data_IF_568814883806
#
_entry.id   IF_568814883806
#
_cell.length_a   1.000
_cell.length_b   1.000
_cell.length_c   1.000
_cell.angle_alpha   90.00
_cell.angle_beta   90.00
_cell.angle_gamma   90.00
#
_symmetry.space_group_name_H-M   'P 1'
#
loop_
_entity.id
_entity.type
_entity.pdbx_description
1 polymer ?
#
# COMPACT_ATOMS: atom_id res chain seq x y z
N UNK A 1 -30.12 22.99 -15.13
CA UNK A 1 -31.23 21.36 -15.08
C UNK A 1 -30.32 21.48 -13.78
N UNK A 2 -31.36 21.44 -12.48
CA UNK A 2 -30.79 21.26 -10.91
C UNK A 2 -30.50 20.22 -11.17
N UNK A 3 -29.56 19.37 -10.57
CA UNK A 3 -28.75 17.90 -10.43
C UNK A 3 -29.27 17.75 -9.16
N UNK A 4 -30.28 17.19 -8.03
CA UNK A 4 -30.57 17.39 -6.54
C UNK A 4 -29.77 16.15 -6.24
N UNK A 5 -28.32 16.45 -6.03
CA UNK A 5 -27.80 15.72 -4.95
C UNK A 5 -28.51 15.08 -3.73
N UNK A 6 -29.50 14.08 -3.77
CA UNK A 6 -30.23 14.23 -2.54
C UNK A 6 -29.86 13.10 -1.52
N UNK A 7 -28.78 13.24 -0.96
CA UNK A 7 -28.27 13.65 0.58
C UNK A 7 -27.89 14.98 1.49
N UNK A 8 -29.27 14.92 2.24
CA UNK A 8 -28.86 16.26 3.30
C UNK A 8 -27.56 16.65 4.06
N UNK A 9 -26.99 15.11 3.75
CA UNK A 9 -25.48 15.58 4.51
C UNK A 9 -24.03 16.74 3.82
N UNK A 10 -24.45 16.82 2.83
CA UNK A 10 -23.57 17.35 1.67
C UNK A 10 -23.90 19.08 2.00
N UNK A 11 -24.47 19.67 2.50
CA UNK A 11 -25.35 20.89 3.05
C UNK A 11 -24.42 21.10 4.00
N UNK A 12 -23.92 20.58 4.71
CA UNK A 12 -23.08 20.95 5.93
C UNK A 12 -21.46 21.83 5.54
N UNK A 13 -21.26 22.88 6.55
CA UNK A 13 -20.12 23.30 5.99
C UNK A 13 -18.94 22.71 6.41
N UNK A 14 -17.85 22.84 5.87
CA UNK A 14 -16.37 21.86 5.67
C UNK A 14 -15.81 22.18 6.88
N UNK A 15 -15.15 21.09 7.12
CA UNK A 15 -14.64 19.90 6.41
C UNK A 15 -15.71 18.86 7.42
N UNK A 16 -16.91 18.45 6.90
CA UNK A 16 -17.64 17.59 7.56
C UNK A 16 -17.49 16.11 7.05
N UNK A 17 -17.49 15.30 8.11
CA UNK A 17 -17.14 13.48 8.09
C UNK A 17 -18.13 12.99 7.37
N UNK A 18 -18.15 11.73 6.12
CA UNK A 18 -19.15 11.55 5.37
C UNK A 18 -18.21 9.84 5.69
N UNK A 19 -19.32 8.68 5.17
CA UNK A 19 -19.44 7.72 5.46
C UNK A 19 -19.27 7.30 3.50
N UNK A 20 -18.64 6.14 3.39
CA UNK A 20 -19.09 5.49 1.84
C UNK A 20 -20.49 5.13 1.37
N UNK A 21 -21.30 5.02 2.29
CA UNK A 21 -22.58 4.43 2.26
C UNK A 21 -23.24 5.92 1.97
N UNK A 22 -22.80 7.17 2.38
CA UNK A 22 -23.17 8.81 2.19
C UNK A 22 -22.97 9.09 0.67
N UNK A 23 -21.57 8.23 0.01
CA UNK A 23 -20.85 8.25 -1.10
C UNK A 23 -21.85 7.28 -1.80
N UNK A 24 -22.14 6.44 -1.99
CA UNK A 24 -22.75 4.77 -2.60
C UNK A 24 -24.32 5.80 -2.94
N UNK A 25 -24.30 6.34 -2.39
CA UNK A 25 -25.94 7.12 -2.04
C UNK A 25 -26.24 8.48 -4.01
N UNK A 26 -25.04 8.63 -4.34
CA UNK A 26 -24.65 9.37 -5.12
C UNK A 26 -25.35 8.92 -6.82
N UNK A 27 -26.47 9.92 -7.07
CA UNK A 27 -26.76 9.60 -8.19
C UNK A 27 -26.85 10.64 -9.52
N UNK A 28 -26.47 10.21 -10.54
CA UNK A 28 -26.56 11.44 -11.86
C UNK A 28 -25.63 12.51 -11.46
N UNK A 29 -24.10 11.76 -11.41
CA UNK A 29 -23.09 12.83 -10.90
C UNK A 29 -22.15 12.78 -11.79
N UNK A 30 -21.52 13.54 -11.82
CA UNK A 30 -19.72 13.39 -12.67
C UNK A 30 -18.81 13.49 -11.40
N UNK A 31 -18.30 11.96 -11.69
CA UNK A 31 -17.39 11.41 -10.37
C UNK A 31 -16.10 11.74 -11.01
N UNK A 32 -15.26 12.23 -10.36
CA UNK A 32 -13.15 12.26 -10.73
C UNK A 32 -12.58 11.38 -9.51
N UNK A 33 -12.29 10.32 -9.73
CA UNK A 33 -11.35 9.96 -8.82
C UNK A 33 -9.69 10.29 -8.86
N UNK A 34 -9.17 10.81 -8.27
CA UNK A 34 -8.25 11.16 -8.30
C UNK A 34 -7.22 10.72 -7.22
N UNK A 35 -5.55 9.73 -7.39
CA UNK A 35 -4.85 9.00 -6.64
C UNK A 35 -3.64 10.01 -7.17
N UNK A 36 -3.22 10.81 -6.28
CA UNK A 36 -2.64 11.52 -5.99
C UNK A 36 -0.94 11.27 -6.16
N UNK A 37 -0.13 12.70 -6.57
CA UNK A 37 1.13 12.63 -6.53
C UNK A 37 2.31 12.24 -4.90
N UNK A 38 3.05 11.54 -5.49
CA UNK A 38 4.03 11.39 -4.09
C UNK A 38 5.28 12.19 -3.87
N UNK A 39 5.03 13.11 -2.47
CA UNK A 39 6.10 13.25 -2.55
C UNK A 39 7.05 13.43 -1.24
N UNK A 40 8.32 12.47 -1.34
CA UNK A 40 9.28 11.57 -0.68
C UNK A 40 10.59 11.81 -0.67
N UNK A 41 10.91 11.43 0.03
CA UNK A 41 12.65 11.05 -0.88
C UNK A 41 13.26 10.02 -1.34
N UNK A 42 11.95 8.86 -1.58
CA UNK A 42 11.92 7.16 -2.59
C UNK A 42 10.54 7.15 -2.17
N UNK A 43 10.35 6.80 -3.91
CA UNK A 43 8.99 6.15 -3.99
C UNK A 43 9.25 4.43 -4.81
N UNK A 44 9.19 3.47 -4.10
CA UNK A 44 9.14 2.12 -4.61
C UNK A 44 7.87 1.86 -5.16
N UNK A 45 7.33 1.86 -6.45
CA UNK A 45 6.70 1.35 -6.79
C UNK A 45 6.87 -0.45 -6.57
N UNK A 46 6.16 -1.02 -5.99
CA UNK A 46 5.52 -2.06 -5.79
C UNK A 46 4.33 -2.66 -6.41
N UNK A 47 3.80 -2.84 -7.56
CA UNK A 47 2.36 -2.56 -8.06
C UNK A 47 1.26 -1.94 -7.50
N UNK A 48 1.64 -0.62 -7.34
CA UNK A 48 1.34 0.35 -7.11
C UNK A 48 -0.28 0.86 -7.39
N UNK A 49 -1.39 0.30 -7.12
CA UNK A 49 -2.59 0.93 -7.33
C UNK A 49 -3.63 1.45 -6.77
N UNK A 50 -4.57 2.39 -6.53
CA UNK A 50 -5.58 2.77 -5.15
C UNK A 50 -6.73 1.95 -5.63
N UNK A 51 -6.67 0.59 -5.28
CA UNK A 51 -7.81 -0.31 -4.96
C UNK A 51 -8.24 0.27 -4.89
N UNK A 52 -8.47 0.57 -3.36
CA UNK A 52 -10.18 0.88 -2.71
C UNK A 52 -10.47 2.46 -3.74
N UNK A 53 -10.10 2.77 -4.15
CA UNK A 53 -10.34 4.04 -5.24
C UNK A 53 -11.71 3.73 -6.30
N UNK A 54 -10.84 2.49 -6.76
CA UNK A 54 -10.81 1.62 -7.73
C UNK A 54 -12.56 0.98 -7.41
N UNK A 55 -12.37 0.24 -6.61
CA UNK A 55 -13.49 -0.64 -6.14
C UNK A 55 -15.06 0.28 -6.05
N UNK A 56 -14.20 1.85 -5.61
CA UNK A 56 -15.43 2.68 -4.73
C UNK A 56 -16.30 3.82 -6.39
N UNK A 57 -15.18 3.89 -7.88
CA UNK A 57 -15.63 4.21 -8.71
C UNK A 57 -16.51 2.92 -9.25
N UNK A 58 -15.82 1.67 -9.35
CA UNK A 58 -17.24 1.02 -10.25
C UNK A 58 -17.94 0.74 -9.42
N UNK A 59 -18.39 0.55 -8.26
CA UNK A 59 -20.16 0.80 -7.21
C UNK A 59 -20.27 2.24 -8.05
N UNK A 60 -19.94 3.43 -8.21
CA UNK A 60 -20.81 4.04 -8.18
C UNK A 60 -21.05 4.63 -10.00
N UNK A 61 -20.12 3.52 -10.59
CA UNK A 61 -20.05 4.01 -11.98
C UNK A 61 -21.80 3.63 -12.69
N UNK A 62 -22.69 2.58 -11.70
CA UNK A 62 -24.15 2.41 -12.26
C UNK A 62 -24.82 3.26 -12.52
N UNK A 63 -25.01 4.64 -11.54
CA UNK A 63 -26.00 5.72 -11.51
C UNK A 63 -24.63 7.06 -11.89
N UNK A 64 -23.74 6.84 -12.08
CA UNK A 64 -22.78 8.03 -12.50
C UNK A 64 -22.01 8.13 -13.26
N UNK A 65 -21.47 8.82 -14.12
CA UNK A 65 -20.57 9.42 -14.61
C UNK A 65 -18.89 8.97 -13.95
N UNK A 66 -18.15 8.33 -13.99
CA UNK A 66 -16.58 8.12 -13.51
C UNK A 66 -15.97 8.32 -14.58
N UNK A 67 -14.55 8.66 -13.77
CA UNK A 67 -13.13 9.30 -14.74
C UNK A 67 -12.42 8.79 -13.56
N UNK A 68 -10.73 8.67 -13.83
CA UNK A 68 -9.46 8.92 -12.94
C UNK A 68 -8.38 9.11 -13.76
N UNK A 69 -7.92 9.86 -12.74
CA UNK A 69 -6.64 10.72 -12.53
C UNK A 69 -5.64 9.69 -11.75
N UNK A 70 -4.85 9.34 -12.02
CA UNK A 70 -3.80 8.54 -11.27
C UNK A 70 -2.22 9.14 -11.80
N UNK A 71 -2.08 10.30 -10.55
CA UNK A 71 -0.85 11.13 -11.29
C UNK A 71 -0.15 10.23 -11.11
N UNK A 72 0.31 8.91 -10.10
CA UNK A 72 1.76 8.46 -10.46
C UNK A 72 1.36 7.38 -11.96
N UNK A 73 0.25 6.80 -12.39
CA UNK A 73 0.37 6.12 -13.49
C UNK A 73 0.36 6.96 -14.63
N UNK A 74 0.28 8.46 -14.81
CA UNK A 74 0.58 9.67 -15.83
C UNK A 74 1.93 9.68 -15.55
N UNK A 75 3.07 9.73 -14.22
CA UNK A 75 4.22 9.83 -14.70
C UNK A 75 5.37 8.44 -14.54
N UNK A 76 4.72 8.16 -15.68
CA UNK A 76 4.98 6.90 -15.73
C UNK A 76 6.55 7.38 -17.17
N UNK A 77 7.93 6.47 -16.45
CA UNK A 77 8.99 6.64 -17.26
C UNK A 77 9.65 5.48 -17.84
N UNK A 78 8.99 4.25 -17.74
CA UNK A 78 9.73 3.66 -18.28
C UNK A 78 9.38 1.74 -17.52
N UNK A 79 10.06 1.10 -17.93
CA UNK A 79 9.44 -0.25 -17.37
C UNK A 79 10.46 -0.92 -16.47
N UNK A 80 10.30 -1.56 -15.49
CA UNK A 80 10.76 -2.52 -14.65
C UNK A 80 10.41 -3.94 -14.55
N UNK A 81 11.01 -5.04 -14.26
CA UNK A 81 11.29 -6.18 -14.38
C UNK A 81 9.51 -6.24 -13.57
N UNK A 82 8.88 -7.62 -14.63
CA UNK A 82 7.38 -7.54 -14.01
C UNK A 82 6.33 -6.49 -14.22
N UNK A 83 6.48 -5.72 -15.10
CA UNK A 83 5.64 -4.85 -15.77
C UNK A 83 5.57 -3.56 -14.45
N UNK A 84 6.43 -3.78 -13.42
CA UNK A 84 6.34 -2.16 -12.70
C UNK A 84 6.57 -1.24 -13.74
N UNK A 85 6.57 -0.25 -12.76
CA UNK A 85 7.12 1.17 -13.92
C UNK A 85 7.89 1.71 -13.12
N UNK A 86 8.74 2.57 -14.12
CA UNK A 86 9.25 3.69 -13.29
C UNK A 86 8.69 5.21 -13.25
N UNK A 87 8.79 5.82 -12.00
CA UNK A 87 7.73 6.92 -12.07
C UNK A 87 8.45 8.47 -12.24
N UNK A 88 8.26 9.23 -12.99
CA UNK A 88 8.78 10.49 -13.36
C UNK A 88 9.09 11.14 -12.31
N UNK A 89 10.06 11.91 -11.74
CA UNK A 89 10.01 12.41 -10.66
C UNK A 89 11.11 13.95 -10.85
N UNK A 90 10.93 15.02 -9.86
CA UNK A 90 11.95 16.13 -9.95
C UNK A 90 12.48 16.74 -9.04
N UNK A 91 13.38 16.85 -8.36
CA UNK A 91 13.78 17.67 -7.41
C UNK A 91 12.87 18.59 -6.34
N UNK A 92 12.27 18.87 -4.96
CA UNK A 92 11.14 19.81 -4.94
C UNK A 92 11.97 20.37 -3.48
N UNK A 93 11.88 21.33 -2.86
CA UNK A 93 12.01 22.02 -1.80
C UNK A 93 11.56 21.04 -0.20
N UNK A 94 12.65 20.83 0.60
CA UNK A 94 12.02 19.88 1.87
C UNK A 94 11.27 20.83 2.52
N UNK A 95 9.97 20.11 3.06
CA UNK A 95 9.32 21.09 4.15
C UNK A 95 10.25 20.81 5.23
N UNK A 96 9.65 21.99 6.24
CA UNK A 96 10.42 22.75 6.93
C UNK A 96 10.61 21.35 8.53
N UNK A 97 9.83 20.33 8.77
CA UNK A 97 10.12 18.86 9.34
C UNK A 97 11.02 18.34 8.79
N UNK A 98 11.90 18.78 7.65
CA UNK A 98 12.63 17.72 6.85
C UNK A 98 14.42 18.73 6.78
N UNK A 99 14.63 19.73 7.42
CA UNK A 99 15.52 20.55 7.31
C UNK A 99 16.98 20.03 7.32
N UNK A 100 16.67 19.29 8.28
CA UNK A 100 17.91 18.35 8.68
C UNK A 100 18.36 17.39 8.01
N UNK A 101 17.27 16.86 7.39
CA UNK A 101 17.57 15.63 6.60
C UNK A 101 18.53 15.79 5.53
N UNK A 102 19.64 15.04 5.38
CA UNK A 102 21.24 15.04 4.13
C UNK A 102 20.30 13.97 3.19
N UNK A 103 19.31 14.12 2.70
CA UNK A 103 18.95 13.59 1.48
C UNK A 103 18.15 14.39 0.23
N UNK A 104 17.97 14.40 -0.83
CA UNK A 104 17.33 15.77 -1.49
C UNK A 104 15.97 14.49 -1.29
N UNK A 105 14.73 15.75 -2.36
CA UNK A 105 12.90 15.24 -1.44
C UNK A 105 12.74 15.38 -3.08
N UNK A 106 11.84 14.62 -3.38
CA UNK A 106 11.35 14.78 -4.57
C UNK A 106 9.51 15.03 -4.93
N UNK A 107 8.99 15.04 -6.07
CA UNK A 107 8.12 14.77 -6.18
C UNK A 107 7.53 13.92 -7.36
N UNK A 108 7.14 12.83 -6.85
CA UNK A 108 6.99 11.87 -7.97
C UNK A 108 5.37 11.80 -8.33
N UNK A 109 5.37 12.34 -9.66
CA UNK A 109 4.02 12.87 -10.59
C UNK A 109 4.83 13.54 -11.90
N UNK A 110 3.60 14.06 -12.07
CA UNK A 110 3.89 14.73 -13.39
C UNK A 110 3.70 16.54 -12.82
N UNK A 111 3.98 17.49 -13.83
CA UNK A 111 4.70 18.46 -13.46
C UNK A 111 2.87 19.31 -12.99
N UNK A 112 3.06 20.69 -12.55
CA UNK A 112 1.62 20.99 -12.39
C UNK A 112 0.68 21.30 -13.22
N UNK A 113 1.65 22.00 -14.80
CA UNK A 113 1.15 22.49 -15.84
C UNK A 113 0.65 21.10 -16.76
N UNK A 114 1.34 19.99 -16.40
CA UNK A 114 0.49 18.91 -16.94
C UNK A 114 -0.89 18.06 -16.56
N UNK A 115 -0.90 18.49 -15.31
CA UNK A 115 -2.42 17.78 -14.85
C UNK A 115 -3.07 18.94 -14.96
N UNK A 116 -2.80 20.31 -15.20
CA UNK A 116 -3.93 20.99 -15.21
C UNK A 116 -4.22 21.23 -16.98
N UNK A 117 -3.12 21.53 -17.79
CA UNK A 117 -3.72 21.03 -18.88
C UNK A 117 -4.69 19.53 -19.05
N UNK A 118 -4.26 18.58 -18.52
CA UNK A 118 -5.26 17.35 -18.94
C UNK A 118 -6.71 17.63 -18.00
N UNK A 119 -6.89 18.24 -16.51
CA UNK A 119 -7.81 18.47 -15.73
C UNK A 119 -8.52 19.60 -16.77
N UNK A 120 -8.33 20.49 -17.48
CA UNK A 120 -9.03 21.36 -18.22
C UNK A 120 -9.76 20.83 -20.07
N UNK A 121 -9.13 19.83 -19.97
CA UNK A 121 -9.68 18.85 -21.53
C UNK A 121 -11.10 18.15 -20.70
N UNK A 122 -11.25 17.72 -19.12
CA UNK A 122 -11.93 17.07 -18.90
C UNK A 122 -13.33 17.98 -18.65
N UNK A 123 -14.51 17.35 -18.70
CA UNK A 123 -15.68 17.85 -18.43
C UNK A 123 -15.63 18.27 -16.89
N UNK A 124 -16.22 19.31 -16.40
CA UNK A 124 -16.08 19.56 -14.91
C UNK A 124 -17.17 18.84 -13.78
N UNK A 125 -16.15 17.64 -12.75
CA UNK A 125 -16.79 16.88 -12.00
C UNK A 125 -17.74 17.71 -11.01
N UNK A 126 -18.90 17.27 -10.68
CA UNK A 126 -19.47 17.26 -9.86
C UNK A 126 -19.09 16.77 -7.95
N UNK A 127 -18.41 15.68 -8.38
CA UNK A 127 -17.30 15.26 -6.79
C UNK A 127 -16.40 14.65 -7.36
N UNK A 128 -15.64 15.58 -6.65
CA UNK A 128 -13.51 14.82 -6.66
C UNK A 128 -13.72 13.98 -5.46
N UNK A 129 -13.07 12.69 -5.63
CA UNK A 129 -12.61 11.33 -4.87
C UNK A 129 -10.98 11.42 -4.46
N UNK A 130 -10.78 11.87 -3.60
CA UNK A 130 -8.87 12.02 -3.37
C UNK A 130 -8.68 10.76 -2.66
N UNK A 131 -7.97 9.59 -3.12
CA UNK A 131 -7.42 8.69 -2.13
C UNK A 131 -6.22 9.24 -1.79
N UNK A 132 -6.04 8.35 -0.60
CA UNK A 132 -4.37 8.75 0.39
C UNK A 132 -4.23 7.73 1.12
N UNK A 133 -2.91 7.17 0.87
CA UNK A 133 -1.84 6.11 1.51
C UNK A 133 -1.10 5.92 2.32
N UNK A 134 0.02 6.77 2.24
CA UNK A 134 1.57 6.37 3.43
C UNK A 134 0.56 8.25 4.41
N UNK A 135 0.76 8.16 5.70
CA UNK A 135 0.29 9.44 6.20
C UNK A 135 0.96 10.19 6.37
N UNK A 136 2.61 10.50 5.58
CA UNK A 136 3.61 11.44 5.72
C UNK A 136 3.59 11.72 4.03
N UNK A 137 2.96 11.23 3.21
CA UNK A 137 2.46 11.85 1.81
C UNK A 137 1.27 12.54 1.45
N UNK A 138 0.88 13.16 2.79
CA UNK A 138 -0.01 14.22 2.38
C UNK A 138 0.19 15.43 1.63
N UNK A 139 1.40 15.71 1.79
CA UNK A 139 1.80 17.33 1.28
C UNK A 139 1.21 16.97 -0.80
N UNK A 140 1.39 15.70 -0.91
CA UNK A 140 0.91 15.09 -1.86
C UNK A 140 -0.24 15.61 -2.31
N UNK A 141 -0.99 14.94 -1.53
CA UNK A 141 -2.27 15.46 -0.98
C UNK A 141 -3.38 16.42 -1.19
N UNK A 142 -2.31 17.39 -0.70
CA UNK A 142 -2.81 18.56 -0.20
C UNK A 142 -2.48 19.43 -1.48
N UNK A 143 -1.04 19.37 -2.57
CA UNK A 143 -1.01 20.18 -3.24
C UNK A 143 -2.12 19.82 -4.55
N UNK A 144 -2.34 18.30 -4.69
CA UNK A 144 -3.61 18.32 -5.49
C UNK A 144 -4.82 18.51 -5.30
N UNK A 145 -5.36 19.08 -3.90
CA UNK A 145 -6.54 19.62 -3.76
C UNK A 145 -6.31 20.89 -4.21
N UNK A 146 -5.75 21.17 -3.99
CA UNK A 146 -5.33 23.22 -3.95
C UNK A 146 -5.44 23.20 -5.43
N UNK A 147 -4.81 22.36 -6.54
CA UNK A 147 -4.98 22.74 -7.98
C UNK A 147 -6.61 21.66 -8.52
N UNK A 148 -7.29 21.23 -7.86
CA UNK A 148 -8.11 20.79 -8.52
C UNK A 148 -9.18 22.14 -7.69
N UNK A 149 -9.13 22.59 -6.81
CA UNK A 149 -9.82 24.04 -6.21
C UNK A 149 -9.98 25.14 -6.80
N UNK A 150 -8.56 24.84 -7.37
CA UNK A 150 -8.41 26.21 -8.31
C UNK A 150 -9.31 25.99 -10.00
N UNK A 151 -9.15 24.84 -10.52
CA UNK A 151 -9.18 24.32 -11.65
C UNK A 151 -11.43 24.08 -11.66
N UNK A 152 -11.93 23.61 -10.60
CA UNK A 152 -12.89 23.12 -10.62
C UNK A 152 -13.71 24.05 -9.22
N UNK A 153 -13.56 24.87 -9.15
CA UNK A 153 -14.23 25.43 -7.77
C UNK A 153 -15.35 25.04 -7.04
N UNK A 154 -16.23 24.61 -8.01
CA UNK A 154 -17.61 24.54 -7.55
C UNK A 154 -17.77 22.78 -7.20
N UNK A 155 -16.48 22.13 -7.89
CA UNK A 155 -16.65 20.60 -7.30
C UNK A 155 -16.34 20.45 -5.89
N UNK A 156 -17.24 19.24 -5.25
CA UNK A 156 -16.96 19.03 -4.08
C UNK A 156 -16.10 18.26 -4.12
N UNK A 157 -15.09 18.55 -2.92
CA UNK A 157 -13.50 17.62 -2.87
C UNK A 157 -14.01 16.36 -1.96
N UNK A 158 -13.81 15.47 -1.83
CA UNK A 158 -13.78 13.99 -0.50
C UNK A 158 -12.62 13.53 -0.38
N UNK A 159 -11.86 13.71 0.31
CA UNK A 159 -10.56 12.99 0.92
C UNK A 159 -11.09 11.65 1.68
N UNK A 160 -10.68 10.52 1.03
CA UNK A 160 -10.44 9.34 1.82
C UNK A 160 -9.32 8.61 2.07
N UNK A 161 -9.20 7.41 2.46
CA UNK A 161 -8.24 6.48 2.10
C UNK A 161 -7.29 5.94 3.26
N UNK A 162 -6.36 5.31 3.09
CA UNK A 162 -5.50 5.20 4.72
C UNK A 162 -5.53 6.25 5.70
N UNK A 163 -4.54 7.47 5.10
CA UNK A 163 -4.28 8.35 5.76
C UNK A 163 -5.09 9.15 5.98
N UNK A 164 -6.42 9.24 5.25
CA UNK A 164 -7.71 10.36 5.60
C UNK A 164 -8.02 8.94 7.46
N UNK A 165 -8.25 7.67 6.94
CA UNK A 165 -8.26 6.65 7.97
C UNK A 165 -7.98 7.21 9.16
N UNK A 166 -6.45 7.06 9.45
CA UNK A 166 -5.45 6.90 10.16
C UNK A 166 -5.34 8.67 10.78
N UNK A 167 -5.58 9.41 10.41
CA UNK A 167 -4.85 11.34 10.47
C UNK A 167 -6.37 12.05 10.32
N UNK A 168 -7.68 11.15 10.51
CA UNK A 168 -8.68 12.27 10.15
C UNK A 168 -8.82 13.57 10.90
N UNK A 169 -8.22 13.94 12.00
CA UNK A 169 -8.49 15.59 12.30
C UNK A 169 -6.98 16.45 11.06
N UNK A 170 -6.12 16.08 11.21
CA UNK A 170 -5.75 16.26 10.11
C UNK A 170 -5.52 16.40 8.93
N UNK A 171 -6.39 15.94 7.94
CA UNK A 171 -6.55 15.54 6.63
C UNK A 171 -7.65 16.71 6.88
N UNK A 172 -8.77 16.86 7.96
CA UNK A 172 -9.74 17.92 7.58
C UNK A 172 -8.90 19.39 7.46
N UNK A 173 -7.69 19.43 7.58
CA UNK A 173 -7.23 21.14 7.62
C UNK A 173 -6.49 20.85 5.80
N UNK A 174 -6.85 19.76 5.02
CA UNK A 174 -6.12 20.16 3.73
C UNK A 174 -7.13 20.64 2.52
N UNK A 175 -7.92 21.29 3.18
CA UNK A 175 -8.53 21.59 2.01
C UNK A 175 -9.65 20.89 1.37
N UNK A 176 -10.00 20.19 1.64
CA UNK A 176 -11.51 18.88 1.08
C UNK A 176 -12.19 19.80 2.27
N UNK A 177 -13.78 19.20 0.88
CA UNK A 177 -15.46 19.49 1.79
C UNK A 177 -15.62 18.49 2.96
N UNK A 178 -14.81 17.21 2.59
CA UNK A 178 -15.51 16.37 3.14
C UNK A 178 -14.20 15.15 3.32
N UNK A 179 -14.47 14.61 4.61
CA UNK A 179 -13.38 13.33 4.83
C UNK A 179 -14.45 11.95 4.98
N UNK A 180 -13.75 11.11 4.66
CA UNK A 180 -14.23 9.93 4.68
C UNK A 180 -13.87 9.33 6.15
N UNK A 181 -14.10 8.75 6.64
CA UNK A 181 -13.61 7.71 8.19
C UNK A 181 -13.59 6.58 7.62
N UNK A 182 -12.87 5.76 8.01
CA UNK A 182 -12.67 4.17 7.42
C UNK A 182 -12.53 4.10 6.17
N UNK A 183 -12.50 2.37 6.14
CA UNK A 183 -12.17 2.32 4.44
C UNK A 183 -13.43 1.31 3.72
N UNK A 184 -13.54 2.11 2.53
CA UNK A 184 -14.70 1.37 1.84
C UNK A 184 -14.50 -0.32 1.70
N UNK A 185 -15.45 -1.26 2.22
CA UNK A 185 -15.34 -2.29 1.88
C UNK A 185 -15.85 -2.15 0.10
N UNK A 186 -15.48 -3.13 -0.37
CA UNK A 186 -15.88 -3.52 -1.95
C UNK A 186 -17.21 -3.36 -1.98
N UNK A 187 -18.30 -3.26 -2.77
CA UNK A 187 -19.47 -3.05 -3.18
C UNK A 187 -19.51 -4.07 -4.46
N UNK A 188 -18.22 -3.33 -4.81
CA UNK A 188 -18.77 -4.46 -6.56
C UNK A 188 -17.35 -5.38 -6.46
N UNK A 189 -17.66 -6.75 -7.03
CA UNK A 189 -17.22 -7.88 -7.53
C UNK A 189 -15.67 -7.59 -7.79
N UNK A 190 -14.92 -6.56 -8.57
CA UNK A 190 -14.12 -5.79 -9.33
C UNK A 190 -13.67 -4.51 -9.58
N UNK A 191 -12.46 -3.61 -9.51
CA UNK A 191 -11.85 -2.94 -9.68
C UNK A 191 -12.46 -2.45 -10.95
N UNK A 192 -12.41 -1.15 -10.90
CA UNK A 192 -12.58 -0.27 -12.44
C UNK A 192 -11.43 -0.08 -13.11
N UNK A 193 -10.74 -1.11 -13.25
CA UNK A 193 -9.27 -1.50 -14.13
C UNK A 193 -9.62 -0.78 -15.43
N UNK A 194 -10.34 -1.07 -15.81
CA UNK A 194 -10.78 -0.27 -17.52
C UNK A 194 -10.53 1.23 -17.56
N UNK A 195 -10.76 1.92 -16.90
CA UNK A 195 -10.13 3.11 -16.61
C UNK A 195 -8.58 3.50 -16.64
N UNK A 196 -7.80 2.69 -16.80
CA UNK A 196 -6.59 2.61 -17.39
C UNK A 196 -6.33 2.63 -18.46
N UNK A 197 -7.43 2.25 -19.35
CA UNK A 197 -7.09 1.02 -20.87
C UNK A 197 -6.86 -0.10 -20.76
N UNK A 198 -5.59 -0.20 -21.02
CA UNK A 198 -4.47 -1.54 -21.48
C UNK A 198 -3.61 -1.04 -19.70
N UNK A 199 -3.46 -2.18 -18.98
CA UNK A 199 -2.15 -2.29 -18.21
C UNK A 199 -1.34 -3.60 -18.19
N UNK A 200 -0.10 -3.09 -17.98
CA UNK A 200 1.15 -4.13 -17.80
C UNK A 200 0.65 -4.88 -16.20
N UNK A 201 0.32 -4.65 -15.37
CA UNK A 201 0.20 -5.47 -13.96
C UNK A 201 -1.24 -5.13 -13.55
N UNK A 202 -1.64 -6.25 -12.82
CA UNK A 202 -2.98 -6.21 -12.38
C UNK A 202 -2.55 -6.07 -10.68
N UNK A 203 -3.39 -5.55 -9.78
CA UNK A 203 -3.36 -6.18 -8.38
C UNK A 203 -4.81 -6.64 -7.90
N UNK A 204 -4.71 -7.61 -7.16
CA UNK A 204 -5.89 -8.20 -6.15
C UNK A 204 -5.87 -8.18 -4.68
N UNK A 205 -6.85 -8.30 -3.98
CA UNK A 205 -7.02 -8.32 -3.01
C UNK A 205 -8.00 -9.43 -2.86
N UNK A 206 -7.74 -10.83 -1.77
CA UNK A 206 -8.12 -11.54 -1.92
C UNK A 206 -9.19 -11.96 -1.12
N UNK A 207 -8.44 -11.11 0.04
CA UNK A 207 -9.13 -10.75 1.72
C UNK A 207 -8.76 -9.11 2.62
N UNK A 208 -9.32 -9.09 3.26
CA UNK A 208 -9.60 -7.69 4.01
C UNK A 208 -9.60 -8.09 5.45
N UNK A 209 -7.79 -7.31 5.44
CA UNK A 209 -8.01 -7.35 7.22
C UNK A 209 -6.65 -9.05 7.61
N UNK A 210 -6.47 -8.90 8.70
CA UNK A 210 -5.70 -10.04 9.28
C UNK A 210 -6.37 -10.47 10.68
N UNK A 211 -5.96 -11.30 10.89
CA UNK A 211 -6.45 -11.52 12.22
C UNK A 211 -5.40 -11.79 13.43
N UNK A 212 -4.06 -11.47 12.84
CA UNK A 212 -2.31 -11.26 13.89
C UNK A 212 -2.56 -9.94 14.66
N UNK A 213 -2.25 -9.28 15.90
CA UNK A 213 -2.49 -8.09 16.11
C UNK A 213 -1.04 -7.36 16.13
N UNK A 214 -0.09 -7.40 15.21
CA UNK A 214 1.07 -7.03 15.16
C UNK A 214 1.52 -5.85 15.43
N UNK A 215 2.04 -5.13 16.87
CA UNK A 215 2.71 -4.08 17.59
C UNK A 215 2.67 -2.49 16.60
N UNK A 216 3.00 -3.41 15.56
CA UNK A 216 3.55 -1.99 14.41
C UNK A 216 2.24 -1.86 13.39
N UNK A 217 1.40 -2.63 13.18
CA UNK A 217 0.74 -2.83 11.63
C UNK A 217 -1.00 -2.48 12.23
N UNK A 218 -1.14 -1.82 11.28
CA UNK A 218 -2.55 -0.83 11.68
C UNK A 218 -3.88 -1.71 10.69
N UNK A 219 -4.00 -2.80 10.10
CA UNK A 219 -4.16 -3.86 9.32
C UNK A 219 -5.69 -4.24 10.44
N UNK A 220 -5.68 -4.32 11.36
CA UNK A 220 -6.78 -4.32 12.85
C UNK A 220 -7.62 -2.99 12.80
N UNK A 221 -6.81 -1.89 12.73
CA UNK A 221 -7.52 -0.28 12.76
C UNK A 221 -8.29 -0.10 11.42
N UNK A 222 -7.56 -0.58 10.34
CA UNK A 222 -8.39 -0.28 9.20
C UNK A 222 -9.50 -1.33 8.76
N UNK A 223 -8.93 -2.88 8.84
CA UNK A 223 -10.11 -3.41 8.82
C UNK A 223 -10.15 -4.34 10.20
N UNK A 224 -11.44 -3.87 11.21
CA UNK A 224 -11.57 -4.73 12.61
C UNK A 224 -11.51 -6.33 12.48
N UNK A 225 -12.38 -6.88 11.29
CA UNK A 225 -12.59 -8.17 10.66
C UNK A 225 -11.78 -8.85 9.86
N UNK A 226 -11.38 -9.68 9.82
CA UNK A 226 -10.96 -10.57 9.20
C UNK A 226 -11.91 -10.94 7.58
N UNK A 227 -12.06 -10.83 6.48
CA UNK A 227 -12.99 -11.10 5.58
C UNK A 227 -12.26 -12.20 4.39
N UNK A 228 -12.56 -12.91 3.90
CA UNK A 228 -12.44 -13.46 2.46
C UNK A 228 -13.25 -13.49 1.46
N UNK A 229 -12.85 -13.30 0.28
CA UNK A 229 -14.02 -13.05 -0.77
C UNK A 229 -14.12 -14.64 -1.11
N UNK A 230 -15.03 -14.11 -2.04
CA UNK A 230 -15.03 -15.97 -2.61
C UNK A 230 -14.61 -16.62 -3.84
N UNK A 231 -14.16 -17.22 -3.84
CA UNK A 231 -13.38 -17.79 -5.35
C UNK A 231 -13.79 -17.31 -6.69
N UNK A 232 -15.27 -17.37 -6.91
CA UNK A 232 -15.53 -16.91 -8.07
C UNK A 232 -15.49 -15.25 -8.06
N UNK A 233 -15.75 -14.21 -7.07
CA UNK A 233 -15.30 -13.20 -7.06
C UNK A 233 -13.78 -12.78 -7.12
N UNK A 234 -12.58 -13.54 -6.79
CA UNK A 234 -11.15 -13.28 -6.20
C UNK A 234 -10.68 -13.78 -8.49
N UNK A 235 -11.49 -14.51 -8.57
CA UNK A 235 -11.03 -15.02 -10.19
C UNK A 235 -11.95 -13.83 -10.98
N UNK A 236 -13.02 -13.59 -11.04
CA UNK A 236 -13.68 -12.12 -11.77
C UNK A 236 -12.87 -11.19 -11.76
N UNK A 237 -12.25 -10.95 -10.85
CA UNK A 237 -11.11 -9.77 -10.59
C UNK A 237 -9.85 -10.28 -11.30
N UNK A 238 -9.39 -11.03 -11.29
CA UNK A 238 -8.36 -11.42 -12.10
C UNK A 238 -8.50 -11.55 -13.62
N UNK A 239 -9.40 -12.39 -14.01
CA UNK A 239 -10.09 -12.30 -15.50
C UNK A 239 -10.07 -11.38 -16.31
N UNK A 240 -10.67 -9.88 -15.42
CA UNK A 240 -10.98 -8.80 -16.10
C UNK A 240 -9.33 -8.09 -16.15
N UNK A 241 -8.47 -8.11 -14.99
CA UNK A 241 -7.65 -7.62 -15.13
C UNK A 241 -6.20 -8.33 -16.40
N UNK A 242 -6.55 -9.70 -16.42
CA UNK A 242 -5.73 -10.18 -18.01
C UNK A 242 -6.75 -9.50 -19.39
N UNK A 243 -7.53 -9.64 -19.02
CA UNK A 243 -8.34 -9.28 -20.78
C UNK A 243 -7.86 -7.23 -20.88
N UNK A 244 -7.59 -7.11 -19.80
CA UNK A 244 -6.70 -5.64 -20.17
C UNK A 244 -5.68 -5.60 -20.71
N UNK A 245 -5.08 -7.12 -20.33
CA UNK A 245 -3.67 -7.03 -20.88
C UNK A 245 -2.61 -7.59 -19.89
N UNK A 246 -3.37 -7.21 -18.38
CA UNK A 246 -2.01 -7.40 -17.25
C UNK A 246 -1.31 -9.05 -17.57
N UNK A 247 -0.34 -8.75 -17.46
CA UNK A 247 0.31 -10.27 -16.90
C UNK A 247 0.99 -11.10 -15.68
N UNK A 248 1.26 -9.99 -14.97
CA UNK A 248 1.68 -10.10 -14.01
C UNK A 248 0.78 -9.57 -12.69
N UNK A 249 0.09 -10.30 -11.89
CA UNK A 249 -0.58 -10.10 -10.68
C UNK A 249 0.21 -10.08 -9.04
N UNK A 250 -0.18 -8.83 -8.66
CA UNK A 250 -0.09 -8.68 -7.30
C UNK A 250 -0.76 -8.97 -6.45
N UNK A 251 -0.71 -9.97 -5.11
CA UNK A 251 -1.58 -9.62 -4.38
C UNK A 251 -1.72 -9.13 -3.21
N UNK A 252 -2.60 -8.04 -2.48
CA UNK A 252 -2.17 -7.44 -1.56
C UNK A 252 -2.47 -7.77 -0.29
N UNK A 253 -2.50 -8.97 0.19
CA UNK A 253 -3.45 -9.65 1.48
C UNK A 253 -2.86 -9.22 2.39
N UNK A 254 -3.00 -9.05 3.12
CA UNK A 254 -2.40 -8.83 4.66
C UNK A 254 -1.86 -10.67 5.03
N UNK A 255 -3.15 -11.42 4.69
CA UNK A 255 -3.10 -12.84 5.28
C UNK A 255 -3.13 -13.72 4.42
N UNK A 256 -2.24 -13.71 3.01
CA UNK A 256 -3.20 -14.71 1.62
C UNK A 256 -3.24 -15.96 1.49
N UNK A 257 -2.34 -17.30 2.86
CA UNK A 257 -2.07 -18.23 2.78
C UNK A 257 -3.02 -18.48 4.15
N UNK A 258 -3.42 -17.77 4.60
CA UNK A 258 -4.70 -17.93 5.75
C UNK A 258 -5.57 -18.81 5.12
N UNK A 259 -6.23 -19.90 5.69
CA UNK A 259 -7.50 -20.79 5.07
C UNK A 259 -6.85 -21.80 3.77
N UNK A 260 -5.45 -21.86 3.44
CA UNK A 260 -4.99 -22.38 2.17
C UNK A 260 -5.80 -23.27 1.35
N UNK A 261 -6.20 -24.45 2.13
CA UNK A 261 -6.57 -25.50 1.60
C UNK A 261 -8.32 -24.94 0.90
N UNK A 262 -9.06 -24.40 1.77
CA UNK A 262 -10.36 -23.83 1.12
C UNK A 262 -10.15 -22.78 0.22
N UNK A 263 -9.51 -22.31 0.19
CA UNK A 263 -9.23 -20.82 -0.67
C UNK A 263 -7.72 -20.96 -1.51
N UNK A 264 -6.67 -20.78 -1.11
CA UNK A 264 -5.81 -20.67 -1.92
C UNK A 264 -5.05 -21.84 -2.76
N UNK A 265 -5.08 -22.96 -2.58
CA UNK A 265 -4.83 -24.21 -3.42
C UNK A 265 -6.46 -24.40 -4.30
N UNK A 266 -7.07 -23.91 -4.21
CA UNK A 266 -7.85 -24.06 -5.94
C UNK A 266 -8.11 -22.96 -6.17
N UNK A 267 -7.65 -21.49 -6.11
CA UNK A 267 -7.35 -20.28 -6.36
C UNK A 267 -6.26 -20.65 -7.46
N UNK A 268 -5.05 -21.35 -6.78
CA UNK A 268 -3.65 -21.49 -8.00
C UNK A 268 -4.36 -22.40 -8.84
N UNK A 269 -4.45 -23.50 -8.83
CA UNK A 269 -5.56 -24.70 -9.68
C UNK A 269 -6.40 -23.76 -10.64
N UNK A 270 -7.30 -23.57 -10.16
CA UNK A 270 -7.98 -22.55 -11.26
C UNK A 270 -7.26 -21.41 -12.14
N UNK A 271 -6.60 -20.90 -11.94
CA UNK A 271 -5.46 -19.88 -12.24
C UNK A 271 -4.67 -20.67 -13.27
N UNK A 272 -4.28 -21.49 -12.88
CA UNK A 272 -3.12 -22.82 -14.10
C UNK A 272 -4.57 -23.36 -15.29
N UNK A 273 -5.44 -23.85 -14.33
CA UNK A 273 -6.25 -23.92 -15.83
C UNK A 273 -6.55 -22.70 -16.83
N UNK A 274 -6.82 -21.97 -16.25
CA UNK A 274 -7.14 -20.40 -17.24
C UNK A 274 -6.19 -20.03 -17.97
N UNK A 275 -5.05 -19.88 -17.60
CA UNK A 275 -4.12 -19.32 -18.12
C UNK A 275 -2.59 -19.88 -18.47
N UNK A 276 -2.79 -20.97 -17.82
CA UNK A 276 -1.72 -21.70 -18.45
C UNK A 276 0.32 -21.53 -18.34
N UNK A 277 0.24 -20.73 -17.07
CA UNK A 277 1.52 -19.71 -16.98
C UNK A 277 1.48 -18.73 -17.93
N UNK A 278 0.56 -18.50 -18.58
CA UNK A 278 0.44 -16.67 -18.94
C UNK A 278 -0.06 -15.77 -18.28
N UNK A 279 0.37 -15.75 -16.75
CA UNK A 279 -0.02 -15.04 -15.67
C UNK A 279 1.14 -15.30 -14.25
N UNK A 280 1.92 -14.50 -14.12
CA UNK A 280 3.28 -14.18 -13.26
C UNK A 280 2.27 -14.05 -11.93
N UNK A 281 2.41 -14.26 -11.01
CA UNK A 281 2.06 -13.86 -9.65
C UNK A 281 2.59 -13.49 -8.46
N UNK A 282 1.95 -12.35 -8.02
CA UNK A 282 3.44 -11.69 -6.80
C UNK A 282 2.96 -11.40 -5.35
N UNK A 283 3.87 -11.71 -4.36
CA UNK A 283 3.41 -11.36 -2.93
C UNK A 283 4.22 -10.06 -2.45
N UNK A 284 3.53 -8.45 -2.66
CA UNK A 284 4.96 -7.72 -2.57
C UNK A 284 4.38 -7.57 -0.84
N UNK A 285 3.37 -8.22 -0.16
CA UNK A 285 3.26 -8.30 1.23
C UNK A 285 3.99 -9.69 1.78
N UNK A 286 4.56 -9.47 2.89
CA UNK A 286 4.96 -10.73 3.09
C UNK A 286 4.25 -11.67 3.60
N UNK A 287 4.34 -12.88 3.04
CA UNK A 287 3.88 -14.00 3.40
C UNK A 287 4.21 -14.60 4.80
N UNK A 288 3.81 -15.68 5.66
CA UNK A 288 3.42 -16.20 6.95
C UNK A 288 3.72 -17.03 6.68
N UNK A 289 5.12 -17.24 7.40
CA UNK A 289 6.52 -18.40 7.08
C UNK A 289 5.70 -19.64 7.49
N UNK A 290 5.19 -19.53 8.80
CA UNK A 290 4.33 -20.88 9.25
C UNK A 290 3.59 -21.45 8.08
N UNK A 291 3.03 -20.97 7.21
CA UNK A 291 2.00 -21.22 6.22
C UNK A 291 2.54 -21.73 5.09
N UNK A 292 4.13 -22.01 5.07
CA UNK A 292 4.71 -22.26 4.01
C UNK A 292 5.17 -23.67 4.31
N UNK A 293 4.97 -24.93 4.20
CA UNK A 293 4.64 -26.42 3.93
C UNK A 293 5.08 -26.68 2.36
N UNK A 294 5.46 -27.82 3.32
CA UNK A 294 6.06 -28.18 1.36
C UNK A 294 5.50 -28.49 0.43
N UNK A 295 4.09 -28.54 0.60
CA UNK A 295 2.65 -28.72 -0.26
C UNK A 295 2.80 -26.98 -1.00
N UNK A 296 2.63 -26.09 -0.11
CA UNK A 296 2.36 -24.40 -0.10
C UNK A 296 3.40 -24.09 -1.06
N UNK A 297 5.15 -24.52 -0.50
CA UNK A 297 5.93 -24.34 -1.69
C UNK A 297 6.09 -24.97 -2.93
N UNK A 298 5.43 -25.93 -2.95
CA UNK A 298 5.32 -26.54 -4.35
C UNK A 298 3.74 -25.78 -5.31
N UNK A 299 3.30 -25.97 -4.32
CA UNK A 299 2.08 -24.83 -4.99
C UNK A 299 2.18 -23.61 -5.80
N UNK A 300 3.12 -22.89 -4.63
CA UNK A 300 3.54 -21.24 -5.47
C UNK A 300 4.18 -21.33 -6.87
N UNK A 301 5.68 -22.10 -6.72
CA UNK A 301 6.32 -22.36 -7.52
C UNK A 301 5.25 -23.21 -8.82
N UNK A 302 4.76 -23.89 -9.10
CA UNK A 302 4.09 -24.37 -9.91
C UNK A 302 2.69 -23.31 -10.19
N UNK A 303 2.52 -22.53 -9.50
CA UNK A 303 1.58 -21.31 -9.88
C UNK A 303 2.02 -20.32 -10.36
N UNK A 304 3.53 -20.41 -10.81
CA UNK A 304 4.40 -19.01 -11.47
C UNK A 304 4.37 -17.36 -10.40
N UNK A 305 4.56 -17.59 -8.60
CA UNK A 305 4.63 -16.95 -7.94
C UNK A 305 6.06 -17.06 -8.61
N UNK A 306 6.61 -15.30 -8.90
CA UNK A 306 7.81 -14.96 -9.31
C UNK A 306 8.84 -14.25 -8.22
N UNK A 307 8.12 -13.45 -7.26
CA UNK A 307 8.67 -12.39 -5.94
C UNK A 307 7.86 -13.20 -5.15
N UNK A 308 8.63 -14.00 -3.92
CA UNK A 308 8.14 -14.59 -2.35
C UNK A 308 8.79 -13.44 -1.47
N UNK A 309 7.92 -13.06 -0.86
CA UNK A 309 8.45 -12.04 0.63
C UNK A 309 8.10 -12.91 1.66
N UNK A 310 9.14 -12.93 2.61
CA UNK A 310 9.07 -13.44 3.22
C UNK A 310 8.73 -12.64 4.87
N UNK A 311 7.62 -13.09 5.74
CA UNK A 311 7.81 -11.84 6.95
C UNK A 311 8.25 -12.80 7.98
N UNK A 312 10.02 -12.77 8.31
CA UNK A 312 10.48 -12.55 9.83
C UNK A 312 10.76 -11.68 10.69
N UNK A 313 10.36 -10.66 10.53
CA UNK A 313 11.15 -9.14 11.71
C UNK A 313 12.00 -9.14 12.38
N UNK A 314 12.33 -10.20 13.10
CA UNK A 314 13.30 -10.36 13.97
C UNK A 314 13.37 -11.52 14.65
N UNK A 315 14.73 -12.19 14.80
CA UNK A 315 14.62 -13.17 15.50
C UNK A 315 15.06 -13.18 17.07
N UNK A 316 15.34 -11.86 17.50
CA UNK A 316 15.04 -11.82 19.11
C UNK A 316 13.88 -11.82 19.62
N UNK A 317 14.04 -12.83 21.05
CA UNK A 317 12.92 -12.75 21.45
C UNK A 317 11.80 -11.98 21.44
N UNK A 318 12.53 -10.91 22.42
CA UNK A 318 12.05 -10.18 22.56
C UNK A 318 11.03 -8.92 21.55
N UNK A 319 11.78 -8.25 21.07
CA UNK A 319 11.38 -7.65 19.90
C UNK A 319 10.00 -8.81 18.84
N UNK A 320 10.64 -9.75 18.52
CA UNK A 320 9.32 -10.53 17.79
C UNK A 320 8.05 -10.76 18.75
N UNK A 321 8.48 -10.90 20.25
CA UNK A 321 7.00 -10.98 21.05
C UNK A 321 6.31 -9.69 20.61
N UNK A 322 7.23 -8.57 21.15
CA UNK A 322 6.11 -7.06 21.00
C UNK A 322 5.60 -6.68 19.75
N UNK A 323 6.90 -7.31 18.15
CA UNK A 323 6.03 -6.85 16.90
C UNK A 323 5.03 -7.76 16.18
N UNK A 324 5.48 -9.04 16.70
CA UNK A 324 4.62 -9.64 15.98
C UNK A 324 4.13 -10.96 16.51
N UNK A 325 4.97 -11.58 16.93
CA UNK A 325 5.05 -13.14 18.12
C UNK A 325 4.70 -14.20 16.92
N UNK A 326 5.16 -13.41 15.54
CA UNK A 326 4.85 -14.57 14.34
C UNK A 326 5.88 -15.99 14.17
N UNK A 327 6.60 -16.02 14.30
CA UNK A 327 8.12 -16.62 13.82
C UNK A 327 8.67 -17.26 14.90
N UNK A 328 9.23 -18.17 14.46
CA UNK A 328 10.25 -18.80 15.58
C UNK A 328 11.58 -19.27 14.42
N UNK A 329 12.46 -19.72 15.20
CA UNK A 329 13.71 -19.67 13.52
C UNK A 329 13.39 -21.14 13.26
N UNK A 330 13.16 -22.10 13.99
CA UNK A 330 13.10 -22.99 12.95
C UNK A 330 11.53 -23.13 11.61
N UNK A 331 10.77 -22.05 12.53
CA UNK A 331 9.79 -22.08 11.47
C UNK A 331 10.19 -21.65 9.92
N UNK A 332 11.24 -20.48 10.53
CA UNK A 332 11.51 -19.67 9.01
C UNK A 332 13.19 -20.43 8.32
N UNK A 333 13.42 -20.90 9.08
CA UNK A 333 14.36 -22.41 8.52
C UNK A 333 13.62 -23.28 7.23
N UNK A 334 12.82 -23.79 8.43
CA UNK A 334 11.90 -24.94 7.37
C UNK A 334 11.37 -24.30 6.29
N UNK A 335 10.48 -23.22 5.94
CA UNK A 335 10.00 -22.53 5.49
C UNK A 335 11.01 -22.16 4.07
N UNK A 336 12.30 -21.51 4.28
CA UNK A 336 12.91 -21.29 3.35
C UNK A 336 13.10 -22.78 2.49
N UNK A 337 13.88 -23.42 3.23
CA UNK A 337 13.99 -24.98 2.53
C UNK A 337 13.26 -25.64 2.18
N UNK A 338 11.81 -25.53 2.54
CA UNK A 338 10.62 -25.76 1.23
C UNK A 338 10.92 -25.00 -0.31
N UNK A 339 11.07 -23.62 0.08
CA UNK A 339 10.59 -23.05 -1.16
C UNK A 339 11.94 -23.51 -1.85
N UNK A 340 13.31 -23.77 -1.52
CA UNK A 340 14.47 -23.93 -2.01
C UNK A 340 14.15 -25.47 -2.37
N UNK A 341 13.63 -26.32 -2.46
CA UNK A 341 13.18 -27.18 -3.08
C UNK A 341 12.07 -27.70 -3.81
N UNK A 342 11.02 -26.68 -4.10
CA UNK A 342 10.51 -26.24 -5.13
C UNK A 342 10.57 -25.69 -5.94
N UNK A 343 12.43 -25.05 -5.95
CA UNK A 343 13.00 -24.91 -6.79
C UNK A 343 13.09 -23.31 -7.20
N UNK A 344 12.62 -22.33 -6.04
CA UNK A 344 13.18 -21.17 -5.62
C UNK A 344 14.65 -20.93 -6.08
N UNK A 345 15.55 -20.09 -6.72
CA UNK A 345 16.46 -19.71 -6.23
C UNK A 345 16.28 -18.21 -4.92
N UNK A 346 17.80 -18.48 -3.92
CA UNK A 346 18.15 -17.16 -2.86
C UNK A 346 17.64 -15.85 -3.12
N UNK A 347 17.61 -15.53 -4.67
CA UNK A 347 16.93 -14.08 -4.84
C UNK A 347 15.46 -13.74 -5.18
N UNK A 348 14.98 -15.07 -5.28
CA UNK A 348 13.27 -15.08 -5.32
C UNK A 348 12.67 -14.96 -3.57
N UNK A 349 13.75 -15.57 -2.72
CA UNK A 349 13.14 -15.14 -1.28
C UNK A 349 13.64 -14.18 -0.69
N UNK A 350 12.67 -13.34 -0.63
CA UNK A 350 13.17 -11.93 0.68
C UNK A 350 12.69 -12.19 1.52
N UNK A 351 13.57 -11.60 2.51
CA UNK A 351 13.01 -11.78 3.50
C UNK A 351 12.75 -10.15 4.54
N UNK A 352 11.77 -10.11 4.48
CA UNK A 352 11.32 -8.62 5.41
C UNK A 352 11.78 -8.78 7.12
N UNK A 353 12.81 -7.63 7.44
CA UNK A 353 13.46 -7.71 8.62
C UNK A 353 12.99 -6.55 8.83
N UNK A 354 12.30 -5.96 10.29
CA UNK A 354 12.27 -4.23 11.08
C UNK A 354 13.63 -3.98 11.05
N UNK A 355 13.86 -2.67 11.05
CA UNK A 355 14.55 -2.12 11.73
C UNK A 355 14.11 -0.71 12.33
N UNK A 356 14.79 -0.26 13.78
CA UNK A 356 13.93 1.06 14.02
C UNK A 356 13.10 1.04 14.99
N UNK A 357 12.85 -0.30 15.23
CA UNK A 357 11.64 -0.20 16.13
C UNK A 357 11.96 0.01 17.80
N UNK A 358 11.38 1.01 18.52
CA UNK A 358 11.38 1.50 19.85
C UNK A 358 12.41 0.74 20.89
N UNK A 359 12.83 0.78 21.18
CA UNK A 359 14.14 -0.35 22.24
C UNK A 359 14.98 -1.06 21.66
N UNK A 360 15.13 -1.03 19.96
CA UNK A 360 15.71 -2.87 19.13
C UNK A 360 17.51 -1.79 19.35
N UNK A 361 18.29 -2.85 19.75
CA UNK A 361 19.11 -2.74 19.58
C UNK A 361 19.95 -3.25 18.21
N UNK A 362 20.94 -2.17 17.76
CA UNK A 362 21.32 -2.81 15.87
C UNK A 362 21.94 -3.78 16.14
N UNK A 363 22.53 -4.34 17.10
CA UNK A 363 22.88 -5.85 17.13
C UNK A 363 21.98 -7.31 16.39
N UNK A 364 20.59 -7.04 17.23
CA UNK A 364 19.75 -8.12 17.29
C UNK A 364 18.90 -7.81 15.16
N UNK A 365 19.40 -6.63 14.93
CA UNK A 365 18.73 -6.52 13.32
C UNK A 365 20.35 -6.98 12.33
N UNK A 366 21.22 -6.88 13.11
CA UNK A 366 22.65 -7.47 12.22
C UNK A 366 22.70 -9.27 12.50
N UNK A 367 22.54 -9.60 13.59
CA UNK A 367 22.03 -11.00 13.99
C UNK A 367 20.82 -11.66 12.91
N UNK A 368 20.06 -10.88 12.55
CA UNK A 368 19.01 -11.55 12.35
C UNK A 368 19.05 -11.38 10.95
N UNK A 369 19.87 -10.20 10.08
CA UNK A 369 20.37 -10.36 8.81
C UNK A 369 21.28 -11.48 8.65
N UNK A 370 22.29 -11.50 9.53
CA UNK A 370 23.19 -13.23 9.45
C UNK A 370 22.38 -14.43 9.56
N UNK A 371 21.26 -14.30 10.21
CA UNK A 371 20.40 -15.16 10.24
C UNK A 371 19.87 -15.85 9.03
N UNK A 372 19.41 -14.99 7.97
CA UNK A 372 18.83 -14.85 7.27
C UNK A 372 19.32 -15.34 5.93
N UNK A 373 20.83 -15.03 5.75
CA UNK A 373 21.75 -15.20 4.78
C UNK A 373 22.13 -16.56 4.92
N UNK A 374 22.33 -17.38 6.25
CA UNK A 374 22.71 -18.53 6.78
C UNK A 374 21.91 -19.51 6.74
N UNK A 375 20.26 -19.03 6.32
CA UNK A 375 19.05 -19.73 5.96
C UNK A 375 19.48 -19.70 4.51
N UNK A 376 19.77 -19.39 3.73
CA UNK A 376 19.76 -19.24 2.15
C UNK A 376 18.00 -18.29 1.39
N UNK A 377 18.17 -17.13 2.52
CA UNK A 377 17.27 -15.99 1.84
C UNK A 377 17.65 -14.96 1.83
N UNK A 378 17.35 -14.14 1.73
CA UNK A 378 18.27 -13.02 1.25
C UNK A 378 17.24 -11.57 1.69
N UNK A 379 17.81 -10.91 2.81
CA UNK A 379 17.35 -9.99 3.20
C UNK A 379 16.95 -8.62 2.96
N UNK A 380 15.61 -7.84 3.50
CA UNK A 380 15.16 -6.87 3.20
C UNK A 380 14.81 -6.15 4.31
N UNK A 381 15.42 -4.80 4.18
CA UNK A 381 15.35 -3.70 5.40
C UNK A 381 14.03 -3.84 5.29
N UNK A 382 12.71 -3.41 6.05
CA UNK A 382 11.55 -2.58 6.45
C UNK A 382 12.09 -1.75 7.31
N UNK A 383 12.18 -0.38 7.13
CA UNK A 383 11.95 0.73 8.18
C UNK A 383 11.13 0.90 9.03
N UNK A 384 11.13 0.71 10.06
CA UNK A 384 9.75 1.32 10.83
C UNK A 384 9.24 2.20 10.56
N UNK A 385 8.05 2.41 10.47
CA UNK A 385 7.50 3.59 10.61
C UNK A 385 6.25 3.66 11.46
N UNK A 386 6.17 4.43 12.30
CA UNK A 386 5.21 4.70 13.40
C UNK A 386 3.96 5.11 12.87
N UNK A 387 3.15 3.82 12.74
CA UNK A 387 1.90 4.27 12.11
C UNK A 387 0.56 4.48 13.56
N UNK A 388 -0.61 5.60 13.39
CA UNK A 388 -0.96 6.26 14.40
C UNK A 388 -2.32 5.09 14.57
N UNK A 389 -2.55 4.76 15.87
CA UNK A 389 -3.14 4.23 16.63
C UNK A 389 -2.88 2.84 17.12
N UNK A 390 -1.29 2.04 16.51
CA UNK A 390 -0.83 0.92 16.83
C UNK A 390 -0.21 0.99 17.92
N UNK A 391 0.27 0.37 19.08
CA UNK A 391 0.77 -0.04 20.16
C UNK A 391 2.54 0.44 20.09
N UNK A 392 2.90 0.21 18.79
CA UNK A 392 4.38 0.86 18.64
C UNK A 392 4.24 2.57 18.78
N UNK A 393 3.09 2.73 17.74
CA UNK A 393 3.12 4.12 17.69
C UNK A 393 3.27 4.67 18.60
N UNK A 394 2.43 4.53 19.53
CA UNK A 394 2.14 4.75 21.35
C UNK A 394 3.70 5.09 22.04
N UNK A 395 4.24 4.07 21.79
CA UNK A 395 5.54 3.78 22.05
C UNK A 395 6.74 4.63 21.74
N UNK A 396 6.53 5.03 20.02
CA UNK A 396 7.52 5.73 19.67
C UNK A 396 6.83 7.28 20.15
N UNK A 397 5.48 7.65 20.29
CA UNK A 397 5.62 8.99 20.21
C UNK A 397 5.53 9.38 21.41
N UNK A 398 5.76 8.39 22.63
CA UNK A 398 6.06 9.12 24.41
C UNK A 398 7.62 9.51 23.98
N UNK A 399 8.40 8.69 23.03
CA UNK A 399 9.36 9.71 23.09
C UNK A 399 9.69 10.94 21.80
N UNK A 400 8.58 11.34 21.23
CA UNK A 400 8.35 11.96 20.46
C UNK A 400 6.98 12.61 20.16
N UNK A 401 6.60 13.48 20.93
CA UNK A 401 4.95 13.66 21.16
C UNK A 401 4.60 14.08 19.78
N UNK A 402 5.70 14.70 19.35
CA UNK A 402 5.15 15.35 17.64
C UNK A 402 4.62 14.62 16.98
N UNK A 403 4.89 13.50 16.75
CA UNK A 403 4.40 12.62 16.07
C UNK A 403 2.75 12.00 16.09
N UNK A 404 2.46 12.41 17.33
CA UNK A 404 0.62 12.73 17.02
C UNK A 404 0.24 14.08 16.43
N UNK A 405 0.97 15.01 16.51
CA UNK A 405 0.65 16.27 14.85
C UNK A 405 1.03 16.40 13.71
N UNK A 406 2.14 16.06 13.94
CA UNK A 406 2.68 16.20 12.31
C UNK A 406 3.38 14.52 11.74
N UNK A 407 2.27 14.49 10.81
CA UNK A 407 2.65 12.98 9.92
C UNK A 407 3.85 13.17 9.01
N UNK A 408 4.56 14.07 8.87
CA UNK A 408 5.85 13.53 8.64
C UNK A 408 6.97 13.68 9.35
N UNK A 409 6.84 13.08 10.46
CA UNK A 409 8.17 12.77 11.13
C UNK A 409 7.79 11.35 11.26
N UNK A 410 6.49 10.73 10.61
CA UNK A 410 6.39 9.27 11.00
C UNK A 410 6.76 8.16 9.31
N UNK A 411 7.52 9.33 8.57
CA UNK A 411 8.11 8.83 7.11
C UNK A 411 9.12 7.52 7.91
N UNK A 412 8.78 6.29 7.66
CA UNK A 412 9.98 4.91 7.61
C UNK A 412 11.80 5.27 7.46
N UNK A 413 11.61 6.40 6.50
CA UNK A 413 12.95 6.58 5.41
C UNK A 413 13.82 7.04 6.19
N UNK A 414 13.14 7.95 7.53
CA UNK A 414 13.76 9.17 7.83
C UNK A 414 13.52 8.99 9.56
N UNK A 415 12.41 8.44 10.01
CA UNK A 415 11.94 7.78 11.26
C UNK A 415 13.38 7.72 12.67
N UNK A 416 13.68 6.48 11.86
CA UNK A 416 14.73 5.56 12.88
C UNK A 416 16.16 6.23 12.88
N UNK A 417 16.44 6.96 12.09
CA UNK A 417 17.67 7.96 12.06
C UNK A 417 18.14 9.09 12.19
N UNK A 418 16.68 9.83 11.92
CA UNK A 418 17.03 11.16 12.34
C UNK A 418 15.85 12.13 12.91
N UNK A 419 15.03 10.65 13.55
CA UNK A 419 13.97 11.84 14.26
C UNK A 419 13.83 10.62 15.70
N UNK A 420 14.07 9.38 15.90
CA UNK A 420 13.69 9.08 17.29
C UNK A 420 15.75 8.66 17.27
N UNK A 421 16.94 8.88 16.80
CA UNK A 421 17.91 8.27 16.70
C UNK A 421 18.18 6.80 17.22
N UNK A 422 17.28 6.20 17.18
CA UNK A 422 17.66 4.86 17.32
C UNK A 422 18.44 3.94 16.60
N UNK A 423 18.69 4.66 15.75
CA UNK A 423 20.00 4.03 14.38
C UNK A 423 20.22 5.15 13.77
N UNK A 424 21.77 5.48 13.95
CA UNK A 424 21.81 6.34 13.15
C UNK A 424 22.52 6.17 11.66
N UNK A 425 22.32 7.28 10.88
CA UNK A 425 22.34 7.25 8.99
C UNK A 425 23.66 6.25 8.97
N UNK A 426 24.34 6.25 9.14
CA UNK A 426 25.73 5.76 9.61
C UNK A 426 25.46 3.88 9.54
N UNK A 427 24.96 3.98 10.69
CA UNK A 427 24.72 2.27 11.14
C UNK A 427 23.66 1.86 10.02
N UNK A 428 22.26 2.65 9.97
CA UNK A 428 21.54 2.42 8.66
C UNK A 428 21.91 1.86 7.60
N UNK A 429 23.70 2.70 7.28
CA UNK A 429 24.04 2.19 6.00
C UNK A 429 24.93 1.13 5.58
N UNK A 430 25.57 1.06 7.28
CA UNK A 430 25.74 -0.25 7.71
C UNK A 430 24.90 -1.84 7.15
N UNK A 431 24.17 -1.80 8.04
CA UNK A 431 22.38 -2.58 7.78
C UNK A 431 22.46 -2.36 6.14
N UNK A 432 22.38 -1.61 5.33
CA UNK A 432 21.98 -1.88 4.14
C UNK A 432 23.11 -2.62 3.18
N UNK A 433 24.00 -2.17 3.92
CA UNK A 433 25.55 -2.51 2.55
C UNK A 433 25.64 -4.64 3.39
N UNK A 434 25.20 -4.82 4.81
CA UNK A 434 25.06 -6.08 4.91
C UNK A 434 24.04 -6.86 4.33
N UNK A 435 23.12 -6.19 4.23
CA UNK A 435 21.76 -7.15 2.61
C UNK A 435 22.25 -7.14 1.65
N UNK A 436 23.52 -6.77 0.75
CA UNK A 436 23.88 -6.71 -0.54
C UNK A 436 24.83 -7.58 -0.57
N UNK A 437 25.73 -8.19 0.26
CA UNK A 437 27.15 -8.22 0.77
C UNK A 437 27.39 -10.09 0.09
N UNK A 438 25.91 -10.51 -0.15
CA UNK A 438 26.21 -12.23 -0.53
C UNK A 438 25.61 -12.22 -1.65
N UNK A 439 25.14 -11.33 -2.67
CA UNK A 439 24.93 -11.93 -3.80
C UNK A 439 25.43 -11.70 -4.95
#
# INVERSE_FOLDING_TARGET
MNIYVRTNKFTAGPPAFVTQEDLLALRGARVLGVNPPVRDFAFMDLWSKPLGLLYLLQSLRAENSVALLDCVWEARAGLKTYGRQKTAKHEIEKPAPYAAVRRRYFHFGPAREEIAAKLAEMEAPDVILVTSVMTYWYLGVKWIIELLREIFPAAKIVLGGVYASLCPKHAARLGADYVVRGRAEPAAPYPAMDLYGAIDYGVSMTSFGCPFSCGYCASGILWPRYRRRSLAEALAEIDCQAALGARDIAFYDDALLLGKEEFFYPLCRELRARYGGGLRLHTPNGLHVRQIDERCAQTLAESDFKTIRLSLESIDPEIARESSGKVARGEYAAAVKNLRAAGYAPEDCETYILAGLPGQDIRSVKDTINFVWDNGGVPKLAEFSPIPGTPLFEAAARKLPALRSEPLLQNNSVYCSYFSHDITPAELQELKDMTKRRL
#
